data_IF_864165193996
#
_entry.id   IF_864165193996
#
_cell.length_a   1.000
_cell.length_b   1.000
_cell.length_c   1.000
_cell.angle_alpha   90.00
_cell.angle_beta   90.00
_cell.angle_gamma   90.00
#
_symmetry.space_group_name_H-M   'P 1'
#
loop_
_entity.id
_entity.type
_entity.pdbx_description
1 polymer ?
#
# COMPACT_ATOMS: atom_id res chain seq x y z
N UNK A 1 -8.49 7.76 -10.10
CA UNK A 1 -8.97 7.02 -8.96
C UNK A 1 -9.18 7.42 -7.76
N UNK A 2 -9.98 8.01 -6.77
CA UNK A 2 -10.06 7.62 -5.63
C UNK A 2 -9.98 6.05 -4.53
N UNK A 3 -8.86 5.99 -3.85
CA UNK A 3 -8.51 4.46 -3.65
C UNK A 3 -8.56 4.85 -1.77
N UNK A 4 -9.15 4.08 -0.77
CA UNK A 4 -9.15 3.94 0.29
C UNK A 4 -8.67 3.03 0.96
N UNK A 5 -7.32 2.72 1.72
CA UNK A 5 -6.95 1.60 2.95
C UNK A 5 -7.39 1.41 3.91
N UNK A 6 -7.83 0.10 4.32
CA UNK A 6 -8.06 -0.12 5.76
C UNK A 6 -7.32 -0.82 6.06
N UNK A 7 -6.80 -0.06 7.65
CA UNK A 7 -5.33 -0.27 7.86
C UNK A 7 -4.11 0.18 7.31
N UNK A 8 -4.11 1.03 6.96
CA UNK A 8 -3.31 1.95 6.03
C UNK A 8 -1.72 2.09 6.76
N UNK A 9 -2.02 2.09 8.16
CA UNK A 9 -0.42 2.48 8.82
C UNK A 9 0.06 0.89 8.93
N UNK A 10 -0.39 0.05 8.28
CA UNK A 10 0.99 -1.38 8.35
C UNK A 10 1.87 -1.37 7.01
N UNK A 11 3.31 -1.97 7.01
CA UNK A 11 4.37 -1.21 6.55
C UNK A 11 3.71 -2.09 4.68
N UNK A 12 3.26 -2.72 4.57
CA UNK A 12 2.71 -3.54 3.34
C UNK A 12 1.76 -2.87 2.35
N UNK A 13 0.29 -2.25 3.89
CA UNK A 13 -0.22 -1.29 2.61
C UNK A 13 0.45 0.05 2.67
N UNK A 14 1.25 0.73 3.22
CA UNK A 14 1.14 1.85 3.08
C UNK A 14 2.37 2.10 1.94
N UNK A 15 2.96 0.71 1.26
CA UNK A 15 3.80 0.80 0.27
C UNK A 15 2.63 0.75 -0.74
N UNK A 16 1.82 -0.15 -1.30
CA UNK A 16 1.08 0.17 -1.74
C UNK A 16 -0.04 1.46 -2.00
N UNK A 17 -0.06 2.04 -1.09
CA UNK A 17 -0.94 3.73 -0.95
C UNK A 17 0.50 4.44 -1.47
N UNK A 18 1.48 4.55 -0.92
CA UNK A 18 2.38 5.35 -1.86
C UNK A 18 2.60 5.07 -3.07
N UNK A 19 3.26 3.93 -3.54
CA UNK A 19 3.19 3.53 -4.90
C UNK A 19 1.87 3.79 -5.88
N UNK A 20 0.46 3.95 -5.55
CA UNK A 20 -0.45 4.22 -5.99
C UNK A 20 -0.64 6.02 -6.27
N UNK A 21 -0.66 6.50 -5.22
CA UNK A 21 -0.52 7.93 -4.85
C UNK A 21 0.62 8.48 -6.02
N UNK A 22 1.95 7.89 -5.94
CA UNK A 22 2.75 8.34 -7.31
C UNK A 22 2.31 8.00 -8.69
N UNK A 23 1.31 6.94 -9.04
CA UNK A 23 0.44 6.64 -10.36
C UNK A 23 -0.44 7.74 -10.60
N UNK A 24 -0.59 8.89 -9.56
CA UNK A 24 -1.70 9.56 -9.98
C UNK A 24 -2.61 9.18 -9.25
N UNK A 25 -3.48 8.48 -8.34
CA UNK A 25 -4.48 7.95 -7.81
C UNK A 25 -4.50 9.14 -6.49
N UNK A 26 -5.67 9.47 -6.08
CA UNK A 26 -6.17 10.03 -4.80
C UNK A 26 -6.39 8.84 -3.98
N UNK A 27 -5.14 8.84 -2.75
CA UNK A 27 -5.42 8.11 -1.56
C UNK A 27 -6.40 8.55 -0.13
N UNK A 28 -6.58 7.77 0.43
CA UNK A 28 -7.05 8.00 2.16
C UNK A 28 -7.18 6.88 2.58
N UNK A 29 -7.06 6.91 3.98
CA UNK A 29 -7.03 5.51 4.82
C UNK A 29 -7.30 6.26 5.76
N UNK A 30 -7.56 4.43 6.73
CA UNK A 30 -7.77 4.45 8.28
C UNK A 30 -7.35 3.60 8.88
N UNK A 31 -6.82 3.16 10.28
CA UNK A 31 -6.10 3.01 11.11
C UNK A 31 -6.96 2.73 12.52
N UNK A 32 -6.75 1.93 13.78
CA UNK A 32 -6.77 2.25 14.57
C UNK A 32 -6.34 3.08 15.69
N UNK A 33 -4.89 3.45 15.13
CA UNK A 33 -4.35 4.70 16.01
C UNK A 33 -3.16 5.27 14.68
N UNK A 34 -3.06 6.23 15.01
CA UNK A 34 -2.06 7.26 14.55
C UNK A 34 -0.62 6.93 14.99
N UNK A 35 -0.04 6.70 13.78
CA UNK A 35 1.73 6.27 13.25
C UNK A 35 2.28 7.65 12.60
N UNK A 36 3.53 7.08 12.75
CA UNK A 36 4.50 8.10 11.88
C UNK A 36 4.63 7.62 10.40
N UNK A 37 4.14 6.17 9.96
CA UNK A 37 3.39 6.27 8.87
C UNK A 37 2.54 6.49 7.96
N UNK A 38 0.85 6.90 8.75
CA UNK A 38 -0.08 7.61 8.81
C UNK A 38 -0.01 9.24 8.69
N UNK A 39 1.18 9.61 9.52
CA UNK A 39 1.44 11.42 9.27
C UNK A 39 2.23 11.16 8.23
N UNK A 40 2.97 10.82 7.94
CA UNK A 40 3.82 10.77 6.62
C UNK A 40 3.07 10.85 5.31
N UNK A 41 2.13 9.85 5.33
CA UNK A 41 1.12 9.43 3.95
C UNK A 41 0.15 10.75 4.22
N UNK A 42 -0.38 11.52 4.96
CA UNK A 42 -1.37 12.58 5.25
C UNK A 42 -0.01 13.75 4.64
N UNK A 43 1.34 14.24 5.23
CA UNK A 43 2.11 15.31 4.93
C UNK A 43 2.35 14.73 3.82
N UNK A 44 2.84 13.76 3.40
CA UNK A 44 4.04 13.71 2.06
C UNK A 44 2.50 13.21 0.91
N UNK A 45 1.71 12.76 1.00
CA UNK A 45 0.71 12.43 -0.25
C UNK A 45 -0.65 13.34 0.05
N UNK A 46 -0.91 13.87 1.10
CA UNK A 46 -2.29 14.71 1.12
C UNK A 46 -3.07 13.56 1.83
N UNK A 47 -3.12 12.35 2.09
CA UNK A 47 -4.02 11.73 2.35
C UNK A 47 -4.47 11.85 3.71
N UNK A 48 -6.31 12.00 3.26
CA UNK A 48 -7.28 11.76 4.34
C UNK A 48 -7.18 10.92 4.83
N UNK A 49 -6.16 10.69 6.43
CA UNK A 49 -6.52 9.34 7.13
C UNK A 49 -7.76 9.73 8.69
N UNK A 50 -8.05 8.82 8.84
CA UNK A 50 -9.10 8.28 10.10
C UNK A 50 -8.62 7.73 10.60
N UNK A 51 -8.95 8.11 11.70
CA UNK A 51 -8.43 7.66 13.34
C UNK A 51 -9.98 7.81 14.17
N UNK A 52 -10.04 6.68 14.74
CA UNK A 52 -10.20 4.91 14.61
C UNK A 52 -11.34 4.81 13.11
N UNK A 53 -11.10 3.70 12.85
CA UNK A 53 -11.97 3.12 11.83
C UNK A 53 -13.49 3.94 11.55
N UNK A 54 -14.44 4.10 10.55
CA UNK A 54 -15.48 5.02 10.60
C UNK A 54 -15.93 4.97 9.62
N UNK A 55 -17.34 4.41 9.36
CA UNK A 55 -18.17 3.87 8.46
C UNK A 55 -18.10 5.48 7.14
N UNK A 56 -18.05 6.54 7.27
CA UNK A 56 -18.04 7.65 6.80
C UNK A 56 -16.42 7.88 6.29
N UNK A 57 -15.44 6.83 6.10
CA UNK A 57 -14.10 7.44 5.74
C UNK A 57 -14.40 6.42 4.33
N UNK A 58 -15.01 5.57 3.99
CA UNK A 58 -15.31 5.35 2.28
C UNK A 58 -16.04 6.00 1.79
N UNK A 59 -16.64 7.00 2.03
CA UNK A 59 -17.98 7.36 0.91
C UNK A 59 -17.43 8.33 -0.27
N UNK A 60 -17.79 7.88 -1.39
CA UNK A 60 -17.39 8.98 -2.20
C UNK A 60 -16.01 8.20 -2.93
N UNK A 61 -15.20 6.96 -2.19
CA UNK A 61 -14.03 6.37 -3.23
C UNK A 61 -14.56 5.68 -4.02
N UNK A 62 -13.62 5.29 -4.98
CA UNK A 62 -13.69 4.21 -5.92
C UNK A 62 -13.60 2.75 -6.14
N UNK A 63 -12.55 2.58 -4.98
CA UNK A 63 -12.21 1.59 -4.71
C UNK A 63 -11.72 1.36 -3.02
N UNK A 64 -11.99 0.10 -2.42
CA UNK A 64 -11.32 0.04 -0.99
C UNK A 64 -10.17 -0.94 -1.00
N UNK A 65 -9.27 -1.10 -0.48
CA UNK A 65 -7.96 -2.21 -0.30
C UNK A 65 -7.83 -2.06 1.29
N UNK A 66 -7.75 -3.54 1.65
CA UNK A 66 -7.48 -3.80 3.22
C UNK A 66 -6.90 -4.94 3.47
N UNK A 67 -6.17 -4.68 4.54
CA UNK A 67 -5.42 -5.34 5.08
C UNK A 67 -5.93 -7.05 5.54
N UNK A 68 -5.01 -8.19 5.51
CA UNK A 68 -5.67 -8.95 6.08
C UNK A 68 -6.03 -9.22 7.18
N UNK A 69 -5.52 -8.21 8.93
CA UNK A 69 -6.12 -7.71 9.63
C UNK A 69 -7.78 -7.51 9.93
N UNK A 70 -8.26 -6.61 9.07
CA UNK A 70 -9.30 -6.23 8.66
C UNK A 70 -10.37 -7.06 8.81
N UNK A 71 -11.65 -7.45 9.66
CA UNK A 71 -12.46 -8.55 9.69
C UNK A 71 -13.97 -8.05 9.15
N UNK A 72 -14.88 -9.04 8.34
CA UNK A 72 -15.99 -8.12 7.73
C UNK A 72 -16.89 -7.48 8.80
N UNK A 73 -16.52 -7.37 10.31
CA UNK A 73 -17.42 -6.95 11.15
C UNK A 73 -16.96 -5.51 11.50
N UNK A 74 -15.94 -4.64 10.67
CA UNK A 74 -15.04 -3.45 10.27
C UNK A 74 -16.15 -2.18 9.77
N UNK A 75 -16.65 -1.23 10.21
CA UNK A 75 -17.52 -0.42 10.04
C UNK A 75 -17.14 0.25 8.31
N UNK A 76 -16.10 0.32 8.37
CA UNK A 76 -15.60 0.92 6.54
C UNK A 76 -16.17 -0.77 5.51
N UNK A 77 -15.29 -2.04 6.06
CA UNK A 77 -15.73 -2.21 5.04
C UNK A 77 -17.31 -3.09 4.94
N UNK A 78 -18.05 -3.01 5.94
CA UNK A 78 -19.85 -3.71 5.68
C UNK A 78 -20.26 -1.95 4.72
N UNK A 79 -19.58 -0.83 5.13
CA UNK A 79 -20.00 0.14 4.60
C UNK A 79 -19.63 -0.20 3.04
N UNK A 80 -18.20 -0.32 2.77
CA UNK A 80 -18.22 0.12 1.18
C UNK A 80 -18.46 -1.08 0.47
N UNK A 81 -19.09 -2.32 1.27
CA UNK A 81 -20.02 -3.67 0.70
C UNK A 81 -21.38 -3.27 0.22
N UNK A 82 -22.31 -2.88 1.39
CA UNK A 82 -23.56 -2.00 1.24
C UNK A 82 -23.31 -0.56 0.33
N UNK A 83 -23.05 -0.01 -0.23
CA UNK A 83 -22.56 1.02 -1.07
C UNK A 83 -22.10 0.55 -2.63
N UNK A 84 -21.39 -0.79 -2.60
CA UNK A 84 -21.16 -1.52 -3.88
C UNK A 84 -19.71 -1.23 -4.46
N UNK A 85 -19.24 -0.70 -3.43
CA UNK A 85 -17.70 -0.07 -3.33
C UNK A 85 -16.46 -1.62 -3.84
N UNK A 86 -15.95 -1.63 -5.14
CA UNK A 86 -14.86 -2.55 -5.26
C UNK A 86 -13.74 -2.72 -4.18
N UNK A 87 -14.06 -4.40 -3.52
CA UNK A 87 -13.20 -4.48 -1.87
C UNK A 87 -12.59 -5.39 -2.29
N UNK A 88 -10.80 -5.37 -2.65
CA UNK A 88 -9.65 -5.67 -2.46
C UNK A 88 -9.31 -6.07 -1.60
N UNK A 89 -8.57 -7.35 -1.31
CA UNK A 89 -7.59 -7.60 -0.42
C UNK A 89 -6.52 -6.99 -0.73
N UNK A 90 -5.03 -6.72 -0.04
CA UNK A 90 -4.05 -6.44 -0.42
C UNK A 90 -3.75 -7.65 -1.48
N UNK A 91 -3.61 -8.76 -1.26
CA UNK A 91 -3.32 -9.66 -2.05
C UNK A 91 -4.11 -9.36 -3.33
N UNK A 92 -5.33 -9.34 -3.77
CA UNK A 92 -5.57 -9.21 -4.99
C UNK A 92 -5.22 -7.61 -5.55
N UNK A 93 -5.49 -6.92 -4.66
CA UNK A 93 -4.54 -5.58 -5.45
C UNK A 93 -3.34 -5.70 -5.87
N UNK A 94 -2.69 -6.49 -5.79
CA UNK A 94 -0.82 -6.77 -6.10
C UNK A 94 -1.36 -6.96 -8.10
N UNK A 95 -2.34 -7.74 -8.14
CA UNK A 95 -2.53 -8.09 -9.67
C UNK A 95 -2.40 -6.93 -10.62
N UNK A 96 -3.57 -6.10 -9.88
CA UNK A 96 -3.89 -4.62 -10.68
C UNK A 96 -2.75 -3.90 -10.68
N UNK A 97 -2.12 -3.90 -9.55
CA UNK A 97 -0.74 -2.87 -9.32
C UNK A 97 0.65 -3.35 -10.22
N UNK A 98 0.94 -4.47 -10.12
CA UNK A 98 2.22 -5.15 -10.85
C UNK A 98 1.57 -6.09 -12.13
N UNK A 99 0.24 -6.04 -12.92
CA UNK A 99 0.52 -7.32 -13.35
C UNK A 99 0.81 -6.91 -15.10
N UNK A 100 0.97 -5.16 -15.25
CA UNK A 100 1.80 -5.19 -16.28
C UNK A 100 3.47 -4.25 -16.51
N UNK A 101 3.70 -5.22 -15.19
CA UNK A 101 5.33 -4.45 -14.75
C UNK A 101 5.92 -4.98 -15.04
N UNK A 102 7.61 -5.19 -15.00
CA UNK A 102 8.36 -6.18 -15.04
C UNK A 102 8.89 -5.62 -13.33
N UNK A 103 8.02 -7.12 -13.14
CA UNK A 103 8.48 -7.74 -11.74
C UNK A 103 9.82 -8.18 -11.38
N UNK A 104 10.46 -8.09 -10.18
CA UNK A 104 11.81 -8.72 -9.87
C UNK A 104 11.53 -9.03 -8.29
N UNK A 105 10.42 -9.96 -8.05
CA UNK A 105 10.50 -10.50 -7.04
C UNK A 105 11.66 -11.44 -6.12
N UNK A 106 11.03 -11.04 -4.69
CA UNK A 106 12.14 -11.95 -4.17
C UNK A 106 11.20 -12.46 -2.49
N UNK A 107 10.92 -13.79 -2.82
CA UNK A 107 10.42 -14.77 -1.60
C UNK A 107 11.43 -15.34 -0.90
N UNK A 108 10.70 -15.90 0.14
CA UNK A 108 11.76 -16.79 0.91
C UNK A 108 11.95 -16.29 2.22
N UNK A 109 11.82 -17.61 3.40
CA UNK A 109 11.60 -17.56 4.66
C UNK A 109 12.39 -16.15 5.68
N UNK A 110 13.55 -15.72 5.22
CA UNK A 110 14.44 -14.72 5.38
C UNK A 110 15.13 -14.38 4.66
N UNK A 111 15.48 -12.80 5.14
CA UNK A 111 16.66 -11.95 4.14
C UNK A 111 15.98 -11.14 3.15
N UNK A 112 14.42 -11.42 2.86
CA UNK A 112 13.78 -10.88 1.83
C UNK A 112 13.81 -9.03 1.72
N UNK A 113 13.71 -8.56 2.66
CA UNK A 113 13.88 -7.11 2.42
C UNK A 113 15.23 -6.53 2.49
N UNK A 114 16.56 -6.95 2.64
CA UNK A 114 17.47 -6.88 3.01
C UNK A 114 18.19 -7.22 1.00
N UNK A 115 17.61 -8.32 0.94
CA UNK A 115 18.22 -8.82 -0.47
C UNK A 115 16.84 -8.15 -1.72
N UNK A 116 15.89 -7.39 -1.68
CA UNK A 116 14.85 -6.67 -2.35
C UNK A 116 15.90 -5.04 -2.08
N UNK A 117 16.16 -4.32 -0.45
CA UNK A 117 17.07 -3.15 -1.02
C UNK A 117 18.35 -3.36 -2.01
N UNK A 118 19.13 -4.25 -1.21
CA UNK A 118 20.53 -4.88 -2.59
C UNK A 118 20.01 -4.88 -4.15
N UNK A 119 18.76 -5.38 -4.43
CA UNK A 119 18.28 -5.49 -5.50
C UNK A 119 18.27 -4.14 -5.91
N UNK A 120 17.31 -3.48 -5.61
CA UNK A 120 16.91 -1.92 -5.99
C UNK A 120 18.13 -1.28 -5.96
N UNK A 121 18.72 -1.11 -5.29
CA UNK A 121 20.44 -0.46 -5.69
C UNK A 121 21.22 -0.50 -6.74
N UNK A 122 21.55 -1.97 -7.04
CA UNK A 122 21.63 -2.51 -8.03
C UNK A 122 20.66 -2.11 -9.80
N UNK A 123 19.47 -2.43 -9.61
CA UNK A 123 18.82 -2.01 -10.74
C UNK A 123 18.59 -0.48 -10.61
N UNK A 124 19.48 0.44 -11.43
CA UNK A 124 19.04 1.71 -11.46
C UNK A 124 17.66 2.37 -11.69
N UNK A 125 17.32 3.39 -10.79
CA UNK A 125 15.50 3.67 -11.17
C UNK A 125 14.37 2.66 -11.44
N UNK A 126 14.52 1.67 -10.73
CA UNK A 126 13.20 0.70 -10.60
C UNK A 126 12.64 1.18 -9.45
N UNK A 127 11.37 1.05 -9.81
CA UNK A 127 10.64 1.01 -8.47
C UNK A 127 11.14 0.01 -7.54
N UNK A 128 10.55 -0.04 -6.00
CA UNK A 128 10.59 -0.61 -5.01
C UNK A 128 9.43 -0.58 -4.10
N UNK A 129 8.93 -1.66 -3.49
CA UNK A 129 7.89 -2.30 -2.83
C UNK A 129 8.35 -2.72 -1.43
N UNK A 130 8.86 -2.31 -0.37
CA UNK A 130 9.67 -3.44 0.47
C UNK A 130 9.04 -3.13 1.82
N UNK A 131 8.74 -4.62 2.76
CA UNK A 131 8.52 -4.65 3.52
C UNK A 131 8.85 -3.88 4.95
N UNK A 132 9.99 -3.45 4.52
CA UNK A 132 10.80 -2.55 5.25
C UNK A 132 11.51 -1.07 4.97
N UNK A 133 11.60 -0.27 5.58
CA UNK A 133 12.08 1.41 5.23
C UNK A 133 13.95 1.31 5.12
N UNK A 134 13.71 1.53 3.42
CA UNK A 134 15.29 1.35 2.97
C UNK A 134 16.03 2.46 3.59
N UNK A 135 17.62 2.45 3.28
CA UNK A 135 18.28 3.48 4.32
C UNK A 135 18.75 4.37 2.79
N UNK A 136 18.85 3.72 1.81
CA UNK A 136 19.13 4.50 0.71
C UNK A 136 18.05 5.93 0.40
N UNK A 137 16.91 5.74 0.29
CA UNK A 137 15.75 6.62 0.42
C UNK A 137 14.97 6.81 0.75
N UNK A 138 14.86 6.75 2.12
CA UNK A 138 14.33 6.40 3.52
C UNK A 138 12.79 6.54 3.45
N UNK A 139 12.26 5.20 2.79
CA UNK A 139 10.65 5.03 2.85
C UNK A 139 11.04 3.48 2.37
N UNK A 140 9.89 2.62 2.25
CA UNK A 140 9.33 1.48 2.11
C UNK A 140 9.16 1.46 0.29
N UNK A 141 9.13 2.40 -0.14
CA UNK A 141 8.46 2.76 -1.30
C UNK A 141 9.94 3.77 -2.35
N UNK A 142 10.33 3.08 -3.35
CA UNK A 142 10.54 3.74 -4.38
C UNK A 142 9.94 3.70 -5.63
N UNK A 143 9.38 5.19 -5.79
CA UNK A 143 8.64 5.38 -7.40
C UNK A 143 10.32 5.78 -8.16
N UNK A 144 10.09 5.55 -9.50
CA UNK A 144 10.59 5.44 -10.57
C UNK A 144 9.81 5.63 -11.96
N UNK A 145 9.63 6.82 -12.90
CA UNK A 145 8.79 6.75 -14.34
C UNK A 145 9.28 5.51 -15.46
N UNK A 146 8.84 4.42 -14.68
CA UNK A 146 8.52 2.97 -15.51
C UNK A 146 8.26 1.66 -14.99
N UNK A 147 8.00 0.81 -15.83
CA UNK A 147 7.61 -0.77 -15.31
C UNK A 147 8.06 -1.38 -14.58
N UNK A 148 9.67 -1.03 -13.86
CA UNK A 148 10.28 -1.77 -13.32
C UNK A 148 9.88 -1.93 -11.86
N UNK A 149 9.93 -2.95 -11.37
CA UNK A 149 9.57 -3.14 -9.66
C UNK A 149 10.01 -4.13 -9.49
N UNK A 150 10.99 -3.94 -8.18
CA UNK A 150 11.69 -5.04 -6.90
C UNK A 150 10.62 -5.28 -6.11
N UNK A 151 9.95 -5.93 -5.70
CA UNK A 151 9.22 -6.41 -5.12
C UNK A 151 9.60 -7.00 -3.91
N UNK A 152 8.81 -7.04 -2.58
CA UNK A 152 9.30 -8.12 -1.70
C UNK A 152 8.20 -8.93 -1.15
N UNK A 153 8.08 -10.21 -1.94
CA UNK A 153 7.33 -11.01 -2.12
C UNK A 153 6.94 -12.03 -0.81
N UNK A 154 5.83 -11.83 -0.05
CA UNK A 154 5.68 -12.52 1.40
C UNK A 154 4.66 -13.86 0.87
N UNK A 155 5.08 -15.09 1.49
CA UNK A 155 4.94 -16.47 1.32
C UNK A 155 3.75 -16.50 2.40
N UNK A 156 3.13 -15.55 3.16
CA UNK A 156 2.63 -15.60 4.23
C UNK A 156 0.72 -14.92 4.19
#
# INVERSE_FOLDING_TARGET
>A
MKIHFIGIGGIGLSALAKFLANDGHQISGSDIKQTEITNELALNFGAKITIPHHQDAVEGVDRVIYSAAVRPTNPEYQRAKALGIELLSRKESLKTILGEKEVYAVGGAHGKSTTSAMLASIIPNSNALIGAISKEFGSNVRYADNNKVVFEADES
#
